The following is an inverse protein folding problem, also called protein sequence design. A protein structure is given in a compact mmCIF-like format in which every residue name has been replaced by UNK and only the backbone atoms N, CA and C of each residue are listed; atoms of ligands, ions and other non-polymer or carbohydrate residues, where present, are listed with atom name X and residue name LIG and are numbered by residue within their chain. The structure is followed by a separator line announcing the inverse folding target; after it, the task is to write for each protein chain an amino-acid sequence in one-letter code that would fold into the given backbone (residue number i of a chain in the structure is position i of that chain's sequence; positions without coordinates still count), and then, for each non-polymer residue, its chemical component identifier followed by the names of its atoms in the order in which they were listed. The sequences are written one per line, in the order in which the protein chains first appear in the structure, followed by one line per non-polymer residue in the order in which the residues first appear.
data_IF_559862904638
#
_entry.id   IF_559862904638
#
_cell.length_a   1.000
_cell.length_b   1.000
_cell.length_c   1.000
_cell.angle_alpha   90.00
_cell.angle_beta   90.00
_cell.angle_gamma   90.00
#
_symmetry.space_group_name_H-M   'P 1'
#
loop_
_entity.id
_entity.type
_entity.pdbx_description
1 polymer ?
#
# COMPACT_ATOMS: atom_id res chain seq x y z
N UNK A 1 67.35 -27.40 2.27
CA UNK A 1 66.37 -28.43 1.86
C UNK A 1 65.44 -27.95 0.27
N UNK A 2 66.08 -28.43 -0.50
CA UNK A 2 65.07 -28.17 -1.92
C UNK A 2 64.15 -29.11 -1.49
N UNK A 3 62.78 -28.02 -1.80
CA UNK A 3 61.83 -28.82 -1.57
C UNK A 3 61.59 -28.94 -3.53
N UNK A 4 61.58 -30.55 -3.97
CA UNK A 4 60.65 -30.38 -5.44
C UNK A 4 59.31 -30.71 -5.08
N UNK A 5 58.77 -29.43 -5.53
CA UNK A 5 57.47 -29.64 -6.46
C UNK A 5 57.31 -30.85 -7.09
N UNK A 6 56.16 -31.64 -6.94
CA UNK A 6 55.69 -32.46 -7.97
C UNK A 6 55.30 -32.00 -9.29
N UNK A 7 55.55 -33.01 -10.16
CA UNK A 7 54.89 -31.81 -11.28
C UNK A 7 53.62 -31.53 -11.71
N UNK A 8 53.14 -32.21 -10.81
CA UNK A 8 51.67 -31.92 -11.19
C UNK A 8 51.30 -30.76 -10.15
N UNK A 9 52.01 -30.02 -9.41
CA UNK A 9 51.25 -28.77 -8.62
C UNK A 9 52.76 -27.84 -9.39
N UNK A 10 52.96 -27.95 -10.59
CA UNK A 10 53.66 -26.56 -11.59
C UNK A 10 52.96 -26.18 -12.60
N UNK A 11 52.88 -24.66 -12.51
CA UNK A 11 51.67 -24.04 -13.45
C UNK A 11 52.28 -24.42 -14.74
N UNK A 12 51.78 -25.34 -15.84
CA UNK A 12 52.43 -24.73 -17.13
C UNK A 12 52.84 -23.93 -17.88
N UNK A 13 53.67 -23.98 -18.51
CA UNK A 13 53.94 -22.68 -19.41
C UNK A 13 53.14 -23.00 -20.54
N UNK A 14 53.10 -21.95 -21.49
CA UNK A 14 52.18 -21.59 -22.30
C UNK A 14 52.73 -22.52 -23.78
N UNK A 15 53.90 -22.87 -23.92
CA UNK A 15 54.14 -23.87 -24.88
C UNK A 15 53.74 -25.46 -24.56
N UNK A 16 53.59 -25.61 -23.28
CA UNK A 16 52.99 -27.23 -22.59
C UNK A 16 51.75 -26.60 -22.91
N UNK A 17 50.92 -25.91 -21.82
CA UNK A 17 49.61 -25.31 -23.00
C UNK A 17 49.54 -25.80 -24.20
N UNK A 18 49.87 -25.05 -25.10
CA UNK A 18 49.91 -24.94 -26.82
C UNK A 18 50.02 -26.70 -27.30
N UNK A 19 50.83 -27.24 -26.68
CA UNK A 19 51.30 -28.86 -27.59
C UNK A 19 50.33 -29.71 -26.48
N UNK A 20 49.44 -29.68 -25.35
CA UNK A 20 48.61 -30.09 -24.75
C UNK A 20 47.17 -29.78 -25.79
N UNK A 21 46.73 -28.60 -25.74
CA UNK A 21 45.65 -28.39 -26.64
C UNK A 21 45.82 -28.91 -28.21
N UNK A 22 46.46 -29.15 -28.67
CA UNK A 22 47.09 -29.57 -30.27
C UNK A 22 46.83 -31.01 -29.97
N UNK A 23 47.55 -31.61 -29.10
CA UNK A 23 46.92 -32.80 -28.92
C UNK A 23 46.11 -33.58 -28.70
N UNK A 24 44.71 -32.54 -27.82
CA UNK A 24 43.92 -32.87 -27.23
C UNK A 24 42.63 -32.87 -28.63
N UNK A 25 43.01 -31.64 -29.44
CA UNK A 25 42.90 -31.92 -30.79
C UNK A 25 42.98 -32.35 -31.72
N UNK A 26 43.68 -33.09 -32.23
CA UNK A 26 44.13 -34.36 -32.61
C UNK A 26 43.61 -35.52 -32.43
N UNK A 27 43.27 -35.53 -30.74
CA UNK A 27 42.60 -37.24 -30.33
C UNK A 27 40.97 -36.74 -30.49
N UNK A 28 40.61 -35.49 -30.48
CA UNK A 28 39.30 -35.03 -30.44
C UNK A 28 38.87 -35.18 -31.70
N UNK A 29 39.42 -35.15 -32.94
CA UNK A 29 39.21 -35.18 -34.13
C UNK A 29 39.15 -36.76 -34.90
N UNK A 30 39.34 -37.85 -34.09
CA UNK A 30 39.65 -39.17 -34.28
C UNK A 30 39.22 -39.88 -33.31
N UNK A 31 38.50 -39.75 -32.69
CA UNK A 31 37.86 -40.47 -31.29
C UNK A 31 36.02 -40.56 -31.64
N UNK A 32 35.13 -41.75 -31.77
CA UNK A 32 33.63 -41.48 -31.39
C UNK A 32 33.55 -40.43 -30.42
N UNK A 33 32.01 -39.64 -31.03
CA UNK A 33 31.87 -38.36 -29.71
C UNK A 33 31.19 -39.67 -28.20
N UNK A 34 30.80 -40.62 -28.64
CA UNK A 34 30.45 -41.23 -27.16
C UNK A 34 31.74 -40.90 -26.48
N UNK A 35 33.25 -41.39 -26.79
CA UNK A 35 34.27 -41.76 -26.02
C UNK A 35 35.15 -40.27 -25.90
N UNK A 36 34.27 -39.48 -26.90
CA UNK A 36 34.82 -37.85 -26.03
C UNK A 36 34.18 -37.76 -24.79
N UNK A 37 32.80 -37.34 -24.61
CA UNK A 37 31.71 -37.63 -24.02
C UNK A 37 32.16 -38.19 -22.23
N UNK A 38 32.81 -39.15 -22.74
CA UNK A 38 32.79 -40.51 -20.95
C UNK A 38 34.35 -39.81 -20.57
N UNK A 39 35.24 -38.39 -21.35
CA UNK A 39 35.89 -38.07 -20.40
C UNK A 39 35.83 -37.17 -20.40
N UNK A 40 35.37 -35.97 -20.78
CA UNK A 40 35.06 -34.41 -20.52
C UNK A 40 34.41 -34.58 -21.67
N UNK A 41 32.96 -33.51 -21.50
CA UNK A 41 31.75 -33.27 -22.80
C UNK A 41 32.30 -32.18 -23.18
N UNK A 42 33.36 -31.01 -22.43
CA UNK A 42 33.96 -30.10 -22.63
C UNK A 42 34.75 -30.43 -23.91
N UNK A 43 35.70 -31.41 -24.11
CA UNK A 43 36.76 -31.71 -25.02
C UNK A 43 35.89 -31.78 -26.49
N UNK A 44 34.53 -32.25 -26.59
CA UNK A 44 33.93 -32.23 -27.90
C UNK A 44 33.90 -30.52 -28.39
N UNK A 45 34.16 -29.34 -27.99
CA UNK A 45 34.39 -28.24 -28.42
C UNK A 45 35.71 -28.21 -29.34
N UNK A 46 36.92 -29.09 -28.68
CA UNK A 46 37.96 -29.03 -29.25
C UNK A 46 37.92 -29.88 -31.00
N UNK A 47 37.05 -30.54 -30.91
CA UNK A 47 36.69 -30.88 -32.49
C UNK A 47 37.14 -30.44 -33.62
N UNK A 48 37.74 -30.62 -34.81
CA UNK A 48 37.83 -29.57 -36.16
C UNK A 48 36.63 -29.23 -36.26
N UNK A 49 35.14 -30.03 -36.45
CA UNK A 49 34.30 -29.51 -36.45
C UNK A 49 33.07 -29.02 -35.63
N UNK A 50 33.52 -28.99 -34.54
CA UNK A 50 32.78 -28.37 -33.40
C UNK A 50 32.12 -26.53 -33.96
N UNK A 51 31.32 -26.41 -34.09
CA UNK A 51 30.24 -25.21 -34.12
C UNK A 51 30.98 -24.54 -32.95
N UNK A 52 31.18 -23.34 -33.51
CA UNK A 52 31.94 -22.37 -32.58
C UNK A 52 30.71 -21.74 -31.47
N UNK A 53 30.50 -22.08 -30.33
CA UNK A 53 30.11 -21.94 -29.23
C UNK A 53 30.08 -20.11 -29.06
N UNK A 54 30.09 -19.05 -30.35
CA UNK A 54 30.13 -17.91 -30.13
C UNK A 54 29.03 -17.26 -29.39
N UNK A 55 28.76 -17.56 -28.02
CA UNK A 55 27.72 -16.66 -27.36
C UNK A 55 28.01 -14.87 -27.89
N UNK A 56 26.72 -14.88 -28.16
CA UNK A 56 26.32 -13.93 -29.31
C UNK A 56 27.11 -12.59 -28.65
N UNK A 57 27.67 -11.85 -29.56
CA UNK A 57 27.85 -10.49 -29.32
C UNK A 57 27.48 -9.24 -29.44
N UNK A 58 26.60 -9.24 -27.81
CA UNK A 58 25.69 -8.22 -28.16
C UNK A 58 26.01 -7.04 -28.09
N UNK A 59 25.09 -6.36 -28.62
CA UNK A 59 25.56 -4.57 -28.74
C UNK A 59 25.04 -3.91 -27.48
N UNK A 60 26.06 -3.09 -27.36
CA UNK A 60 26.30 -2.53 -26.05
C UNK A 60 25.33 -1.04 -26.23
N UNK A 61 25.30 -0.69 -27.82
CA UNK A 61 24.70 0.69 -28.26
C UNK A 61 23.43 0.34 -28.35
N UNK A 62 22.32 1.43 -27.65
CA UNK A 62 20.81 1.89 -27.64
C UNK A 62 20.78 2.25 -29.08
N UNK A 63 19.89 1.75 -30.09
CA UNK A 63 19.41 1.67 -31.27
C UNK A 63 18.73 2.80 -31.39
N UNK A 64 18.71 4.13 -31.46
CA UNK A 64 18.06 5.32 -30.88
C UNK A 64 17.19 5.54 -32.40
N UNK A 65 17.57 5.09 -33.42
CA UNK A 65 16.60 4.66 -34.43
C UNK A 65 15.73 3.45 -34.43
N UNK A 66 15.66 2.91 -33.98
CA UNK A 66 14.89 1.70 -33.94
C UNK A 66 13.41 1.97 -33.76
N UNK A 67 12.68 2.10 -34.80
CA UNK A 67 11.03 2.06 -34.13
C UNK A 67 10.59 0.46 -34.35
N UNK A 68 9.75 0.46 -33.40
CA UNK A 68 8.98 -0.78 -32.96
C UNK A 68 7.48 -0.71 -34.61
N UNK A 69 7.80 -1.46 -35.35
CA UNK A 69 6.86 -1.89 -36.42
C UNK A 69 5.86 -3.18 -35.67
N UNK A 70 4.42 -2.48 -36.54
CA UNK A 70 3.44 -3.64 -35.90
C UNK A 70 3.82 -5.43 -36.55
N UNK A 71 4.60 -5.34 -37.18
CA UNK A 71 5.26 -6.91 -37.85
C UNK A 71 6.46 -7.03 -36.33
N UNK A 72 6.64 -6.66 -36.41
CA UNK A 72 7.99 -6.42 -35.33
C UNK A 72 7.37 -6.75 -33.32
N UNK A 73 6.20 -6.06 -33.74
CA UNK A 73 5.71 -5.95 -32.26
C UNK A 73 4.87 -7.50 -32.35
N UNK A 74 4.50 -8.42 -33.05
CA UNK A 74 3.80 -9.10 -33.13
C UNK A 74 4.94 -10.27 -32.96
N UNK A 75 6.39 -10.35 -32.99
CA UNK A 75 6.97 -11.65 -33.29
C UNK A 75 7.77 -11.61 -31.02
N UNK A 76 7.15 -10.14 -30.39
CA UNK A 76 7.64 -10.70 -29.24
C UNK A 76 6.92 -11.09 -28.39
N UNK A 77 7.94 -12.29 -27.23
CA UNK A 77 6.83 -13.22 -26.81
C UNK A 77 6.41 -12.52 -25.59
N UNK A 78 5.04 -13.20 -25.41
CA UNK A 78 3.49 -12.82 -24.73
C UNK A 78 3.59 -14.18 -23.44
N UNK A 79 4.91 -13.78 -22.66
CA UNK A 79 4.31 -14.78 -21.58
C UNK A 79 3.45 -14.53 -20.39
N UNK A 80 2.31 -14.07 -20.20
CA UNK A 80 1.79 -13.60 -19.81
C UNK A 80 0.53 -14.45 -19.88
N UNK A 81 0.18 -14.53 -21.60
CA UNK A 81 -0.45 -14.77 -22.27
C UNK A 81 -0.36 -16.57 -22.84
N UNK A 82 0.97 -17.06 -21.87
CA UNK A 82 1.10 -18.05 -22.63
C UNK A 82 1.02 -19.47 -21.44
N UNK A 83 0.95 -20.64 -22.07
CA UNK A 83 0.73 -21.96 -21.56
C UNK A 83 0.80 -21.86 -19.99
N UNK A 84 -0.32 -22.41 -19.50
CA UNK A 84 -0.47 -22.70 -18.13
C UNK A 84 0.00 -23.54 -17.84
N UNK A 85 1.37 -24.33 -17.77
CA UNK A 85 2.52 -25.03 -18.04
C UNK A 85 3.71 -24.32 -17.26
N UNK A 86 3.29 -23.06 -17.69
CA UNK A 86 4.19 -22.48 -16.84
C UNK A 86 4.18 -21.55 -16.16
N UNK A 87 2.89 -22.17 -15.14
CA UNK A 87 2.74 -21.84 -13.64
C UNK A 87 3.54 -22.63 -12.93
N UNK A 88 3.57 -21.90 -11.69
CA UNK A 88 4.31 -22.21 -10.96
C UNK A 88 3.63 -22.29 -9.64
N UNK A 89 3.71 -23.69 -8.67
CA UNK A 89 2.96 -23.90 -7.49
C UNK A 89 1.45 -24.26 -7.88
N UNK A 90 0.52 -24.28 -6.47
CA UNK A 90 -0.89 -24.95 -6.91
C UNK A 90 -1.38 -23.89 -8.17
N UNK A 91 -2.32 -24.63 -8.49
CA UNK A 91 -3.27 -23.66 -9.82
C UNK A 91 -4.51 -23.39 -8.74
N UNK A 92 -4.37 -22.05 -8.38
CA UNK A 92 -5.56 -21.33 -7.46
C UNK A 92 -5.70 -20.02 -7.68
N UNK A 93 -6.97 -19.65 -7.79
CA UNK A 93 -7.39 -18.15 -7.74
C UNK A 93 -6.86 -17.25 -6.88
N UNK A 94 -6.19 -16.27 -7.62
CA UNK A 94 -6.03 -15.30 -6.74
C UNK A 94 -6.72 -14.54 -6.62
N UNK A 95 -6.90 -13.72 -5.79
CA UNK A 95 -8.33 -12.48 -4.87
C UNK A 95 -7.71 -11.02 -5.19
N UNK A 96 -6.36 -10.77 -4.66
CA UNK A 96 -6.03 -9.74 -5.52
C UNK A 96 -4.59 -9.88 -6.14
N UNK A 97 -4.51 -9.44 -7.19
CA UNK A 97 -3.18 -8.88 -8.00
C UNK A 97 -3.35 -8.06 -8.82
N UNK A 98 -2.21 -6.71 -8.59
CA UNK A 98 -2.13 -5.50 -9.24
C UNK A 98 -0.84 -4.85 -8.64
N UNK A 99 -1.06 -3.63 -9.07
CA UNK A 99 -0.36 -2.38 -8.44
C UNK A 99 -0.31 -1.59 -7.17
N UNK A 100 0.62 -1.64 -6.49
CA UNK A 100 0.47 -0.69 -5.11
C UNK A 100 1.26 0.19 -5.05
N UNK A 101 0.63 1.98 -4.70
CA UNK A 101 1.20 2.88 -4.08
C UNK A 101 1.96 3.59 -5.34
N UNK A 102 1.06 3.58 -6.67
CA UNK A 102 1.44 4.46 -7.58
C UNK A 102 0.84 5.99 -7.47
N UNK A 103 1.67 6.87 -7.71
CA UNK A 103 1.37 8.60 -7.08
C UNK A 103 1.31 9.08 -8.72
N UNK A 104 -0.35 9.67 -8.43
CA UNK A 104 -0.92 10.49 -9.31
C UNK A 104 -1.29 12.24 -8.77
N UNK A 105 -1.54 13.11 -9.78
CA UNK A 105 -2.05 14.43 -8.99
C UNK A 105 -3.39 14.54 -9.09
N UNK A 106 -4.39 14.86 -8.57
CA UNK A 106 -5.67 13.96 -8.87
C UNK A 106 -6.40 15.69 -8.12
N UNK A 107 -7.44 15.88 -9.17
CA UNK A 107 -8.44 17.12 -8.54
C UNK A 107 -9.47 16.73 -7.95
N UNK A 108 -9.69 17.35 -6.79
CA UNK A 108 -10.87 17.07 -5.58
C UNK A 108 -11.40 18.63 -5.33
N UNK A 109 -12.66 18.34 -5.46
CA UNK A 109 -13.91 18.86 -4.72
C UNK A 109 -14.07 19.13 -3.65
N UNK A 110 -14.48 20.49 -2.99
CA UNK A 110 -14.33 20.75 -1.81
C UNK A 110 -15.82 20.94 -1.79
N UNK A 111 -16.74 21.03 -0.25
CA UNK A 111 -17.98 21.00 0.06
C UNK A 111 -18.21 22.50 -0.29
N UNK A 112 -17.42 23.53 -0.45
CA UNK A 112 -17.86 25.03 -0.39
C UNK A 112 -17.05 25.53 -2.02
N UNK A 113 -17.32 24.53 -2.72
CA UNK A 113 -16.86 24.32 -4.44
C UNK A 113 -15.12 24.86 -4.82
N UNK A 114 -14.14 24.75 -3.90
CA UNK A 114 -12.78 24.78 -4.20
C UNK A 114 -12.93 23.97 -5.12
N UNK A 115 -11.83 23.68 -5.72
CA UNK A 115 -10.78 22.79 -6.66
C UNK A 115 -9.39 22.73 -5.43
N UNK A 116 -9.15 20.82 -5.61
CA UNK A 116 -7.51 20.94 -4.73
C UNK A 116 -6.82 19.99 -5.95
N UNK A 117 -5.70 20.43 -6.42
CA UNK A 117 -4.98 18.92 -6.76
C UNK A 117 -3.84 18.25 -5.54
N UNK A 118 -4.75 17.52 -4.94
CA UNK A 118 -3.87 16.47 -4.20
C UNK A 118 -2.84 15.17 -5.07
N UNK A 119 -1.50 14.92 -3.94
CA UNK A 119 -0.98 14.25 -4.16
C UNK A 119 -1.68 12.46 -4.07
N UNK A 120 -2.10 11.72 -4.78
CA UNK A 120 -2.97 10.58 -4.53
C UNK A 120 -2.18 9.45 -4.71
N UNK A 121 -1.88 8.46 -3.61
CA UNK A 121 -1.70 6.95 -3.89
C UNK A 121 -2.97 6.40 -4.25
N UNK A 122 -2.52 5.57 -5.17
CA UNK A 122 -3.35 4.34 -6.07
C UNK A 122 -3.25 3.14 -5.31
N UNK A 123 -3.90 2.23 -5.19
CA UNK A 123 -3.62 1.00 -5.29
C UNK A 123 -4.69 0.13 -6.05
N UNK A 124 -4.52 -0.37 -7.69
CA UNK A 124 -5.72 -1.21 -8.08
C UNK A 124 -5.37 -3.03 -8.38
N UNK A 125 -6.16 -3.51 -7.87
CA UNK A 125 -6.06 -5.07 -7.81
C UNK A 125 -7.40 -5.81 -8.26
N UNK A 126 -6.87 -6.82 -9.01
CA UNK A 126 -8.17 -7.89 -9.63
C UNK A 126 -7.60 -9.27 -9.25
N UNK A 127 -9.38 -9.99 -9.06
CA UNK A 127 -9.38 -11.25 -9.38
C UNK A 127 -8.46 -11.78 -10.68
N UNK A 128 -7.95 -12.54 -10.66
CA UNK A 128 -6.90 -13.89 -11.36
C UNK A 128 -7.65 -15.21 -11.17
N UNK A 129 -7.85 -15.76 -12.33
CA UNK A 129 -8.47 -17.49 -12.58
C UNK A 129 -7.57 -17.70 -12.40
N UNK A 130 -8.19 -19.46 -11.67
CA UNK A 130 -7.13 -20.65 -11.79
C UNK A 130 -6.85 -20.66 -13.05
N UNK A 131 -5.36 -21.31 -13.65
CA UNK A 131 -5.23 -21.64 -15.18
C UNK A 131 -4.56 -20.24 -15.84
N UNK A 132 -4.78 -19.34 -14.99
CA UNK A 132 -4.16 -17.96 -15.60
C UNK A 132 -2.98 -17.70 -15.13
N UNK A 133 -1.81 -17.21 -16.11
CA UNK A 133 -0.50 -17.09 -15.46
C UNK A 133 -0.25 -16.01 -14.47
N UNK A 134 -1.00 -14.72 -15.39
CA UNK A 134 -0.76 -13.11 -14.80
C UNK A 134 -1.24 -12.23 -15.45
N UNK A 135 -1.84 -11.25 -14.80
CA UNK A 135 -2.03 -10.10 -15.67
C UNK A 135 -1.30 -8.93 -16.03
N UNK A 136 -1.47 -8.29 -17.25
CA UNK A 136 -0.75 -7.14 -17.86
C UNK A 136 -1.02 -5.81 -16.97
N UNK A 137 -0.07 -5.43 -16.03
CA UNK A 137 0.62 -4.78 -15.14
C UNK A 137 0.70 -3.42 -16.08
N UNK A 138 0.44 -3.12 -16.87
CA UNK A 138 0.93 -1.82 -17.42
C UNK A 138 -0.67 -1.67 -18.21
N UNK A 139 -1.27 -2.12 -17.99
CA UNK A 139 -2.84 -1.75 -18.33
C UNK A 139 -3.28 -1.10 -17.47
N UNK A 140 -2.78 -1.36 -15.93
CA UNK A 140 -3.81 -0.97 -14.81
C UNK A 140 -3.31 0.67 -15.30
N UNK A 141 -2.15 0.76 -14.90
CA UNK A 141 -1.70 1.95 -15.48
C UNK A 141 -2.44 3.18 -16.20
N UNK A 142 -2.47 2.56 -17.34
CA UNK A 142 -2.99 3.86 -18.38
C UNK A 142 -4.23 3.70 -18.39
N UNK A 143 -4.72 2.57 -17.87
CA UNK A 143 -6.25 3.03 -17.34
C UNK A 143 -6.63 4.06 -16.38
N UNK A 144 -6.08 4.18 -15.47
CA UNK A 144 -5.72 5.50 -14.31
C UNK A 144 -5.35 6.61 -15.01
N UNK A 145 -4.72 6.76 -15.85
CA UNK A 145 -3.96 7.92 -16.71
C UNK A 145 -5.20 8.30 -17.69
N UNK A 146 -5.61 7.74 -18.14
CA UNK A 146 -6.85 8.13 -19.15
C UNK A 146 -7.89 9.19 -18.36
N UNK A 147 -8.12 9.20 -16.41
CA UNK A 147 -9.04 9.47 -16.42
C UNK A 147 -8.15 10.71 -15.38
N UNK A 148 -7.26 10.59 -15.46
CA UNK A 148 -6.32 11.18 -14.24
C UNK A 148 -6.66 12.65 -14.43
N UNK A 149 -6.95 13.27 -15.78
CA UNK A 149 -7.07 14.81 -15.97
C UNK A 149 -8.56 15.38 -15.27
N UNK A 150 -9.16 14.34 -14.73
CA UNK A 150 -10.60 14.84 -14.64
C UNK A 150 -10.63 15.27 -13.34
N UNK A 151 -11.89 15.85 -12.95
CA UNK A 151 -11.90 16.66 -11.72
C UNK A 151 -12.80 14.86 -11.09
N UNK A 152 -11.92 15.05 -9.95
CA UNK A 152 -12.33 13.57 -9.44
C UNK A 152 -13.56 13.35 -8.50
N UNK A 153 -14.34 12.30 -9.20
CA UNK A 153 -15.35 11.70 -8.09
C UNK A 153 -15.09 10.24 -8.10
N UNK A 154 -16.51 9.61 -7.11
CA UNK A 154 -16.62 7.99 -7.56
C UNK A 154 -17.04 7.80 -8.84
N UNK A 155 -17.66 8.30 -9.82
CA UNK A 155 -17.72 8.14 -11.26
C UNK A 155 -16.59 7.77 -11.48
N UNK A 156 -15.75 8.57 -11.55
CA UNK A 156 -14.06 8.70 -12.41
C UNK A 156 -13.62 7.43 -11.94
N UNK A 157 -13.49 7.26 -10.42
CA UNK A 157 -13.30 5.70 -9.85
C UNK A 157 -13.48 4.31 -10.75
N UNK A 158 -15.13 4.44 -10.55
CA UNK A 158 -16.13 3.66 -11.48
C UNK A 158 -15.64 3.19 -13.07
N UNK A 159 -15.90 4.34 -13.59
CA UNK A 159 -15.37 4.13 -15.20
C UNK A 159 -13.40 3.81 -15.40
N UNK A 160 -12.83 4.26 -14.22
CA UNK A 160 -11.72 3.64 -14.21
C UNK A 160 -11.56 2.22 -13.83
N UNK A 161 -12.33 1.49 -12.94
CA UNK A 161 -12.94 0.33 -12.37
C UNK A 161 -13.03 -0.36 -14.07
N UNK A 162 -14.28 -0.05 -14.57
CA UNK A 162 -14.84 -0.33 -15.88
C UNK A 162 -13.58 -0.86 -16.71
N UNK A 163 -13.30 0.32 -16.92
CA UNK A 163 -11.78 0.28 -18.23
C UNK A 163 -11.17 -0.85 -17.62
N UNK A 164 -10.76 -0.84 -16.53
CA UNK A 164 -9.74 -2.00 -15.68
C UNK A 164 -10.46 -3.18 -15.59
N UNK A 165 -11.23 -3.72 -15.48
CA UNK A 165 -12.22 -5.03 -15.44
C UNK A 165 -12.18 -5.54 -17.12
N UNK A 166 -12.40 -4.70 -17.89
CA UNK A 166 -12.85 -5.04 -19.50
C UNK A 166 -11.46 -5.70 -19.86
N UNK A 167 -10.72 -4.50 -19.47
CA UNK A 167 -8.76 -4.82 -19.88
C UNK A 167 -8.32 -6.21 -19.35
N UNK A 168 -8.79 -6.79 -18.72
CA UNK A 168 -8.00 -8.38 -17.93
C UNK A 168 -9.54 -9.42 -17.53
N UNK A 169 -10.10 -9.11 -18.03
CA UNK A 169 -11.41 -10.39 -18.52
C UNK A 169 -11.30 -10.52 -16.70
N UNK A 170 -11.86 -9.90 -15.67
CA UNK A 170 -11.69 -10.39 -14.43
C UNK A 170 -13.30 -9.87 -13.77
N UNK A 171 -13.82 -10.85 -13.01
CA UNK A 171 -15.07 -10.54 -12.06
C UNK A 171 -14.78 -9.64 -11.29
N UNK A 172 -13.84 -9.74 -10.41
CA UNK A 172 -13.55 -8.68 -9.52
C UNK A 172 -12.53 -7.71 -9.35
N UNK A 173 -12.59 -6.35 -8.98
CA UNK A 173 -11.59 -5.26 -8.46
C UNK A 173 -11.76 -4.69 -7.58
N UNK A 174 -10.80 -3.89 -7.20
CA UNK A 174 -10.87 -3.24 -5.65
C UNK A 174 -9.79 -2.03 -6.58
N UNK A 175 -10.23 -0.56 -6.22
CA UNK A 175 -9.11 0.38 -6.70
C UNK A 175 -9.24 1.17 -4.91
N UNK A 176 -8.53 1.60 -4.19
CA UNK A 176 -7.92 2.16 -3.51
C UNK A 176 -6.76 3.34 -3.17
N UNK A 177 -7.70 4.58 -2.69
CA UNK A 177 -6.88 5.79 -3.27
C UNK A 177 -6.73 6.46 -2.24
N UNK A 178 -5.49 7.25 -1.51
CA UNK A 178 -5.17 7.75 -0.49
C UNK A 178 -4.50 8.85 -0.28
N UNK A 179 -4.81 9.91 0.65
CA UNK A 179 -4.81 11.03 0.12
C UNK A 179 -4.56 12.06 1.80
N UNK A 180 -4.18 13.39 1.48
CA UNK A 180 -3.86 14.10 2.91
C UNK A 180 -4.73 15.32 2.43
N UNK A 181 -6.13 15.57 2.90
CA UNK A 181 -6.83 16.27 2.13
C UNK A 181 -6.66 17.53 3.74
N UNK A 182 -6.26 18.59 2.97
CA UNK A 182 -6.62 19.90 4.13
C UNK A 182 -7.61 20.82 4.71
N UNK A 183 -8.19 20.87 5.56
CA UNK A 183 -9.27 21.63 5.85
C UNK A 183 -8.11 23.03 6.78
N UNK A 184 -9.10 23.78 6.04
CA UNK A 184 -8.83 25.50 7.68
C UNK A 184 -9.47 24.87 8.98
N UNK A 185 -8.98 25.24 9.63
CA UNK A 185 -9.23 25.40 11.49
C UNK A 185 -9.04 26.34 11.77
N UNK A 186 -9.72 26.92 12.83
CA UNK A 186 -9.70 27.98 13.55
C UNK A 186 -9.42 27.83 15.25
N UNK A 187 -8.68 28.21 16.17
CA UNK A 187 -8.24 28.13 17.33
C UNK A 187 -9.20 28.59 18.26
N UNK A 188 -9.44 27.41 19.83
CA UNK A 188 -10.55 27.41 19.81
C UNK A 188 -10.81 28.98 20.73
N UNK A 189 -9.65 30.10 20.81
CA UNK A 189 -10.09 31.34 21.62
C UNK A 189 -9.42 32.51 21.01
N UNK A 190 -8.07 32.30 20.68
CA UNK A 190 -7.44 33.25 19.95
C UNK A 190 -7.71 34.09 18.36
N UNK A 191 -9.16 33.29 17.71
CA UNK A 191 -9.13 33.81 16.35
C UNK A 191 -8.12 33.82 15.00
N UNK A 192 -6.54 32.70 15.79
CA UNK A 192 -6.01 32.20 15.02
C UNK A 192 -6.38 30.89 13.85
N UNK A 193 -6.12 30.56 13.24
CA UNK A 193 -6.46 29.54 11.94
C UNK A 193 -5.15 29.31 11.05
N UNK A 194 -4.85 28.00 10.91
CA UNK A 194 -3.92 27.08 10.02
C UNK A 194 -4.95 26.10 9.92
N UNK A 195 -4.13 25.36 8.70
CA UNK A 195 -4.58 24.02 7.75
C UNK A 195 -4.24 22.98 8.79
N UNK A 196 -5.40 21.83 8.94
CA UNK A 196 -5.18 20.42 9.58
C UNK A 196 -5.42 19.88 8.56
N UNK A 197 -4.29 18.68 8.54
CA UNK A 197 -4.76 17.92 7.40
C UNK A 197 -5.11 16.50 7.88
N UNK A 198 -5.58 15.69 7.11
CA UNK A 198 -6.48 14.91 7.21
C UNK A 198 -6.15 13.66 6.54
N UNK A 199 -5.80 12.07 6.49
CA UNK A 199 -5.21 11.25 6.12
C UNK A 199 -6.26 10.54 5.61
N UNK A 200 -7.22 10.47 4.20
CA UNK A 200 -8.57 9.91 3.67
C UNK A 200 -7.93 8.98 2.46
N UNK A 201 -8.51 8.15 2.50
CA UNK A 201 -8.52 6.77 1.74
C UNK A 201 -10.30 6.45 1.46
N UNK A 202 -10.18 6.79 -0.29
CA UNK A 202 -11.38 5.97 -1.08
C UNK A 202 -11.32 4.91 -1.70
N UNK A 203 -12.35 4.24 -1.47
CA UNK A 203 -11.63 2.43 -1.73
C UNK A 203 -13.59 2.01 -2.45
N UNK A 204 -13.13 1.67 -3.50
CA UNK A 204 -14.43 1.49 -5.15
C UNK A 204 -13.94 -0.46 -4.94
N UNK A 205 -14.54 -0.95 -3.69
CA UNK A 205 -15.13 -2.57 -4.33
C UNK A 205 -15.71 -2.92 -5.19
N UNK A 206 -15.77 -4.55 -6.09
CA UNK A 206 -16.87 -4.44 -6.89
C UNK A 206 -16.56 -6.12 -6.82
N UNK A 207 -17.26 -7.18 -6.48
CA UNK A 207 -16.99 -8.47 -5.83
C UNK A 207 -18.55 -9.04 -6.49
N UNK A 208 -18.19 -10.30 -7.37
CA UNK A 208 -19.72 -10.90 -7.38
C UNK A 208 -20.65 -9.67 -8.48
N UNK A 209 -20.13 -8.71 -9.05
CA UNK A 209 -21.28 -7.33 -9.45
C UNK A 209 -21.47 -6.66 -8.81
N UNK A 210 -21.66 -6.46 -7.21
CA UNK A 210 -22.22 -6.11 -6.55
C UNK A 210 -20.69 -4.64 -5.92
N UNK A 211 -21.17 -3.68 -6.42
CA UNK A 211 -20.69 -2.35 -6.17
C UNK A 211 -21.05 -1.79 -4.50
N UNK A 212 -19.71 -1.35 -3.94
CA UNK A 212 -19.59 -0.77 -2.63
C UNK A 212 -18.69 0.51 -2.43
N UNK A 213 -19.06 1.46 -2.20
CA UNK A 213 -17.62 2.69 -2.30
C UNK A 213 -17.89 2.42 -0.40
N UNK A 214 -16.41 3.32 -0.03
CA UNK A 214 -15.65 3.00 1.11
C UNK A 214 -15.24 4.28 1.26
N UNK A 215 -15.19 5.21 2.57
CA UNK A 215 -14.75 6.20 2.32
C UNK A 215 -14.32 5.77 4.34
N UNK A 216 -12.71 6.38 3.87
CA UNK A 216 -12.04 5.85 5.44
C UNK A 216 -10.99 7.16 5.60
N UNK A 217 -11.57 7.66 6.75
CA UNK A 217 -11.03 8.98 7.80
C UNK A 217 -10.12 8.04 8.83
N UNK A 218 -8.91 8.82 8.94
CA UNK A 218 -7.91 9.20 10.23
C UNK A 218 -8.10 10.28 11.04
N UNK A 219 -8.78 10.36 12.14
CA UNK A 219 -8.74 11.57 12.92
C UNK A 219 -8.04 11.29 14.51
N UNK A 220 -7.25 12.69 14.29
CA UNK A 220 -6.31 12.39 15.46
C UNK A 220 -6.58 13.41 16.35
N UNK A 221 -6.99 12.97 17.57
CA UNK A 221 -7.27 13.63 18.79
C UNK A 221 -6.72 13.73 20.40
N UNK A 222 -6.89 14.23 21.29
CA UNK A 222 -6.33 14.14 22.74
C UNK A 222 -7.12 13.21 23.35
N UNK A 223 -6.68 12.62 24.11
CA UNK A 223 -7.58 11.79 25.05
C UNK A 223 -7.31 11.87 26.20
N UNK A 224 -8.14 11.94 27.29
CA UNK A 224 -7.61 12.41 28.81
C UNK A 224 -8.55 10.71 29.64
N UNK A 225 -7.84 10.14 30.45
CA UNK A 225 -8.43 9.26 30.57
C UNK A 225 -9.17 9.15 32.22
N UNK A 226 -10.74 9.22 32.02
CA UNK A 226 -11.41 9.68 33.16
C UNK A 226 -10.42 9.00 34.56
N UNK A 227 -10.40 7.84 34.72
CA UNK A 227 -10.12 7.24 36.07
C UNK A 227 -8.38 7.93 36.18
N UNK A 228 -7.50 8.68 35.51
CA UNK A 228 -6.20 9.64 35.77
C UNK A 228 -7.04 10.31 36.23
N UNK A 229 -8.31 11.18 35.50
CA UNK A 229 -8.66 12.84 35.96
C UNK A 229 -8.96 12.14 37.43
N UNK A 230 -10.23 11.05 37.79
CA UNK A 230 -10.49 10.81 39.02
C UNK A 230 -9.64 10.99 40.61
N UNK A 231 -8.39 10.25 39.75
CA UNK A 231 -7.47 10.16 40.99
C UNK A 231 -6.73 11.51 40.88
N UNK A 232 -6.09 12.38 39.94
CA UNK A 232 -5.29 13.50 40.30
C UNK A 232 -6.14 14.32 41.18
N UNK A 233 -7.84 14.26 40.26
CA UNK A 233 -8.30 15.19 41.61
C UNK A 233 -8.55 15.02 43.18
N UNK A 234 -8.61 13.25 42.93
CA UNK A 234 -8.68 12.92 44.70
C UNK A 234 -7.25 13.03 45.01
N UNK A 235 -6.49 12.87 44.90
CA UNK A 235 -5.24 13.53 45.49
C UNK A 235 -4.98 14.83 45.64
N UNK A 236 -5.32 15.59 44.79
CA UNK A 236 -5.29 16.97 45.22
C UNK A 236 -6.50 17.21 46.51
N UNK A 237 -7.64 17.31 46.43
CA UNK A 237 -8.64 17.39 47.63
C UNK A 237 -8.15 16.73 48.93
N UNK A 238 -7.45 15.47 48.52
CA UNK A 238 -7.39 14.77 49.98
C UNK A 238 -6.05 15.29 50.72
N UNK A 239 -5.06 15.11 50.15
CA UNK A 239 -3.91 15.18 50.13
C UNK A 239 -3.07 16.71 49.83
N UNK A 240 -3.56 17.68 48.89
CA UNK A 240 -3.04 18.81 48.54
C UNK A 240 -2.44 18.92 47.87
N UNK A 241 -1.99 17.73 46.83
CA UNK A 241 -0.91 17.31 46.32
C UNK A 241 -0.84 17.68 44.75
N UNK A 242 -0.38 18.48 44.28
CA UNK A 242 -0.54 18.74 42.95
C UNK A 242 -0.28 17.29 41.79
N UNK A 243 -1.61 17.08 41.01
CA UNK A 243 -1.42 15.89 40.57
C UNK A 243 -1.90 15.92 38.90
N UNK A 244 -1.18 15.43 38.33
CA UNK A 244 -2.14 16.21 36.83
C UNK A 244 -2.14 14.57 35.95
N UNK A 245 -3.63 14.28 35.29
CA UNK A 245 -3.90 13.02 34.75
C UNK A 245 -3.47 13.32 33.43
N UNK A 246 -2.75 12.22 33.21
CA UNK A 246 -2.59 11.79 31.97
C UNK A 246 -3.45 12.12 30.76
N UNK A 247 -2.49 12.23 29.72
CA UNK A 247 -3.15 12.47 28.78
C UNK A 247 -2.63 12.09 26.81
N UNK A 248 -2.83 11.89 26.27
CA UNK A 248 -2.26 11.27 25.21
C UNK A 248 -2.85 11.93 23.18
N UNK A 249 -1.86 12.00 22.41
CA UNK A 249 -2.59 11.72 20.84
C UNK A 249 -3.02 10.45 20.66
N UNK A 250 -4.09 10.45 20.56
CA UNK A 250 -4.87 9.14 19.88
C UNK A 250 -5.77 8.99 18.62
N UNK A 251 -5.37 8.47 17.47
CA UNK A 251 -6.09 8.19 16.44
C UNK A 251 -7.34 6.69 16.13
N UNK A 252 -8.47 7.43 15.75
CA UNK A 252 -9.87 7.32 15.28
C UNK A 252 -10.12 6.62 13.43
N UNK A 253 -9.45 5.81 13.25
CA UNK A 253 -9.96 5.25 11.62
C UNK A 253 -11.06 4.87 11.53
N UNK A 254 -12.31 5.74 11.19
CA UNK A 254 -13.42 5.27 10.73
C UNK A 254 -13.94 5.21 9.03
N UNK A 255 -14.40 3.71 8.95
CA UNK A 255 -14.37 3.21 7.81
C UNK A 255 -15.86 3.38 7.56
N UNK A 256 -16.43 3.48 6.80
CA UNK A 256 -18.08 3.69 6.40
C UNK A 256 -18.23 3.58 4.90
N UNK A 257 -19.06 2.67 4.56
CA UNK A 257 -19.76 2.31 3.33
C UNK A 257 -20.40 3.54 3.12
N UNK A 258 -20.68 4.12 1.89
CA UNK A 258 -21.42 5.22 1.10
C UNK A 258 -22.50 4.75 0.16
N UNK A 259 -23.77 5.29 0.96
CA UNK A 259 -24.57 4.48 0.40
C UNK A 259 -25.37 5.86 -1.26
N UNK A 260 -26.36 5.20 -1.69
CA UNK A 260 -26.50 5.65 -3.21
C UNK A 260 -27.41 7.38 -2.49
N UNK A 261 -27.47 8.46 -3.26
CA UNK A 261 -27.89 9.60 -2.80
C UNK A 261 -26.82 10.48 -2.74
N UNK A 262 -27.39 11.51 -1.85
CA UNK A 262 -26.48 12.79 -1.95
C UNK A 262 -25.17 13.06 -0.97
N UNK A 263 -24.04 13.43 -1.95
CA UNK A 263 -22.92 13.07 -1.65
C UNK A 263 -22.71 13.38 -0.09
N UNK A 264 -21.47 12.25 0.36
CA UNK A 264 -21.10 12.21 1.74
C UNK A 264 -19.42 13.40 1.16
N UNK A 265 -19.86 14.19 1.76
CA UNK A 265 -18.32 15.03 1.63
C UNK A 265 -17.05 14.61 2.69
N UNK A 266 -15.83 14.66 2.81
CA UNK A 266 -14.61 14.46 3.51
C UNK A 266 -14.89 15.26 4.61
N UNK A 267 -15.45 16.55 4.49
CA UNK A 267 -15.89 17.46 5.73
C UNK A 267 -17.02 17.12 6.29
N UNK A 268 -17.91 16.57 6.46
CA UNK A 268 -19.27 16.08 6.23
C UNK A 268 -18.30 14.72 7.61
N UNK A 269 -17.74 13.78 7.43
CA UNK A 269 -17.17 12.94 7.99
C UNK A 269 -16.56 13.25 8.82
N UNK A 270 -15.51 14.29 8.87
CA UNK A 270 -14.36 15.01 9.69
C UNK A 270 -15.50 16.13 10.54
N UNK A 271 -16.63 16.31 10.37
CA UNK A 271 -17.41 17.08 11.34
C UNK A 271 -18.37 16.20 11.92
N UNK A 272 -18.25 15.10 11.87
CA UNK A 272 -19.34 13.55 12.46
C UNK A 272 -18.24 13.65 13.77
N UNK A 273 -16.67 13.58 13.25
CA UNK A 273 -15.40 12.97 14.27
C UNK A 273 -15.72 13.81 15.81
N UNK A 274 -15.43 15.22 15.24
CA UNK A 274 -15.26 16.52 15.54
C UNK A 274 -16.70 16.73 16.62
N UNK A 275 -18.03 16.19 16.40
CA UNK A 275 -19.16 16.58 17.06
C UNK A 275 -19.23 15.24 18.33
N UNK A 276 -17.91 13.70 17.68
CA UNK A 276 -18.07 12.57 18.62
C UNK A 276 -17.25 12.73 19.39
N UNK A 277 -15.87 13.43 19.15
CA UNK A 277 -14.42 14.00 19.95
C UNK A 277 -14.14 15.05 19.52
N UNK A 278 -14.59 16.04 20.82
CA UNK A 278 -14.39 17.38 20.63
C UNK A 278 -13.11 17.79 20.40
N UNK A 279 -12.28 17.27 21.35
CA UNK A 279 -10.56 17.28 21.46
C UNK A 279 -9.70 16.88 20.49
N UNK A 280 -10.00 17.42 19.23
CA UNK A 280 -9.62 17.24 17.87
C UNK A 280 -7.97 18.33 18.30
N UNK A 281 -6.84 17.58 17.97
CA UNK A 281 -5.56 18.42 17.96
C UNK A 281 -5.34 19.76 17.28
N UNK A 282 -4.88 20.64 17.78
CA UNK A 282 -5.13 22.21 17.20
C UNK A 282 -3.67 22.55 16.73
N UNK A 283 -4.37 22.94 15.24
CA UNK A 283 -2.84 23.59 14.79
C UNK A 283 -2.04 25.11 14.83
N UNK A 284 -2.81 25.85 14.93
CA UNK A 284 -2.16 27.21 15.67
C UNK A 284 -2.34 27.62 17.29
N UNK A 285 -2.25 27.83 18.23
CA UNK A 285 -2.52 28.30 19.14
C UNK A 285 -1.95 29.31 20.03
N UNK A 286 -1.99 29.98 21.27
CA UNK A 286 -1.48 30.57 21.50
C UNK A 286 -1.69 30.30 23.09
N UNK A 287 -1.38 31.54 24.53
CA UNK A 287 -1.72 30.76 25.87
C UNK A 287 -2.90 30.86 26.07
N UNK A 288 -4.10 31.46 25.93
CA UNK A 288 -5.65 31.18 25.97
C UNK A 288 -6.07 29.90 25.21
N UNK A 289 -5.48 29.65 23.78
CA UNK A 289 -5.98 28.50 23.49
C UNK A 289 -5.31 26.72 24.17
N UNK A 290 -3.96 27.21 24.44
CA UNK A 290 -3.34 25.73 25.20
C UNK A 290 -4.50 25.86 26.25
N UNK A 291 -5.02 26.95 27.03
CA UNK A 291 -5.62 26.66 28.16
C UNK A 291 -7.03 26.42 27.75
N UNK A 292 -7.65 26.80 26.85
CA UNK A 292 -8.85 25.81 26.37
C UNK A 292 -9.21 24.51 26.19
N UNK A 293 -7.74 24.04 25.22
CA UNK A 293 -7.77 23.35 25.23
C UNK A 293 -7.24 22.34 26.17
N UNK A 294 -6.83 22.71 27.58
CA UNK A 294 -6.93 21.79 28.61
C UNK A 294 -8.12 21.68 29.63
N UNK A 295 -8.92 23.01 29.39
CA UNK A 295 -10.02 22.74 29.86
C UNK A 295 -11.09 21.97 28.96
N UNK A 296 -11.30 21.96 28.07
CA UNK A 296 -11.68 21.05 26.89
C UNK A 296 -11.27 19.35 27.02
N UNK A 297 -10.12 18.78 27.04
CA UNK A 297 -9.85 17.62 27.86
C UNK A 297 -10.16 17.45 28.73
N UNK A 298 -10.60 18.27 30.33
CA UNK A 298 -10.61 18.14 31.24
C UNK A 298 -12.84 17.80 31.00
N UNK A 299 -13.21 18.52 30.35
CA UNK A 299 -14.64 18.00 30.19
C UNK A 299 -14.83 17.47 29.40
N UNK A 300 -13.95 16.43 28.77
CA UNK A 300 -14.10 15.05 27.97
C UNK A 300 -13.07 14.01 27.87
N UNK A 301 -13.35 13.89 29.18
CA UNK A 301 -12.29 12.36 29.86
C UNK A 301 -13.14 11.11 29.12
N UNK A 302 -12.24 10.28 28.56
CA UNK A 302 -12.65 9.16 27.24
C UNK A 302 -11.78 7.68 27.52
N UNK A 303 -12.71 6.90 27.63
CA UNK A 303 -11.75 5.47 27.04
C UNK A 303 -12.14 5.22 25.83
N UNK A 304 -10.88 4.30 25.54
CA UNK A 304 -11.07 3.97 23.90
C UNK A 304 -12.58 3.19 23.47
N UNK A 305 -13.15 2.92 24.62
CA UNK A 305 -13.98 1.94 24.00
C UNK A 305 -15.74 2.95 24.49
N UNK A 306 -15.51 3.69 24.90
CA UNK A 306 -16.36 5.28 25.04
C UNK A 306 -16.01 6.19 23.37
N UNK A 307 -14.74 6.13 23.19
CA UNK A 307 -14.55 6.88 21.58
C UNK A 307 -15.17 5.88 20.56
N UNK A 308 -14.93 4.58 20.51
CA UNK A 308 -15.72 3.86 19.17
C UNK A 308 -17.17 4.15 19.65
N UNK A 309 -17.48 3.88 20.65
CA UNK A 309 -19.08 4.23 20.61
C UNK A 309 -19.93 5.53 20.15
N UNK A 310 -18.87 6.92 20.80
CA UNK A 310 -19.30 8.34 20.00
C UNK A 310 -19.09 8.25 18.80
N UNK A 311 -17.88 7.50 18.12
CA UNK A 311 -17.90 7.56 17.06
C UNK A 311 -19.17 7.33 15.90
N UNK A 312 -19.48 5.96 16.58
CA UNK A 312 -20.58 5.04 16.16
C UNK A 312 -21.68 5.84 15.88
N UNK A 313 -22.14 6.54 17.16
CA UNK A 313 -23.25 7.06 17.66
C UNK A 313 -23.35 8.24 16.06
N UNK A 314 -22.80 8.97 16.28
CA UNK A 314 -22.37 10.07 14.50
C UNK A 314 -22.52 9.13 13.32
N UNK A 315 -21.97 8.57 13.63
CA UNK A 315 -21.95 8.12 11.95
C UNK A 315 -23.13 7.34 11.50
N UNK A 316 -24.04 6.49 12.61
CA UNK A 316 -25.23 5.64 12.31
C UNK A 316 -26.78 6.70 12.03
N UNK A 317 -26.28 8.15 12.61
CA UNK A 317 -27.48 9.08 12.51
C UNK A 317 -27.55 9.39 11.08
N UNK A 318 -26.32 9.26 10.45
CA UNK A 318 -26.10 9.81 8.72
C UNK A 318 -27.01 8.65 8.19
N UNK A 319 -28.02 8.70 7.30
CA UNK A 319 -28.53 8.18 6.26
C UNK A 319 -27.86 8.02 5.28
N UNK A 320 -26.41 8.14 4.77
CA UNK A 320 -25.80 8.31 3.33
C UNK A 320 -24.82 6.76 3.75
N UNK A 321 -24.62 6.61 4.73
CA UNK A 321 -23.83 5.54 5.62
C UNK A 321 -24.66 4.68 5.69
N UNK A 322 -23.81 3.34 5.40
CA UNK A 322 -24.32 1.76 5.18
C UNK A 322 -23.69 0.93 6.73
N UNK A 323 -22.71 0.30 6.25
CA UNK A 323 -21.77 -0.70 7.26
C UNK A 323 -20.84 0.19 7.72
N UNK A 324 -20.64 -0.10 8.88
CA UNK A 324 -19.18 1.01 9.47
C UNK A 324 -18.05 0.30 10.05
N UNK A 325 -17.20 0.92 10.05
CA UNK A 325 -16.46 0.11 11.55
C UNK A 325 -15.36 1.63 12.12
N UNK A 326 -15.06 1.57 13.49
CA UNK A 326 -14.64 2.90 13.91
C UNK A 326 -13.36 1.47 14.49
N UNK A 327 -11.84 1.91 14.29
CA UNK A 327 -11.01 1.76 14.97
C UNK A 327 -10.72 2.55 15.84
N UNK A 328 -9.94 2.38 17.15
CA UNK A 328 -9.66 3.70 17.97
C UNK A 328 -7.84 2.93 18.88
N UNK A 329 -7.22 4.12 18.79
CA UNK A 329 -6.14 3.49 19.15
C UNK A 329 -5.42 4.41 20.57
N UNK A 330 -5.82 4.31 21.15
CA UNK A 330 -5.03 5.93 22.37
C UNK A 330 -3.51 5.03 22.49
N UNK A 331 -2.95 6.42 22.24
CA UNK A 331 -1.53 6.18 22.35
C UNK A 331 -0.58 6.18 24.11
N UNK A 332 -0.82 5.06 24.84
CA UNK A 332 -1.07 5.24 26.48
C UNK A 332 0.74 6.00 26.37
N UNK A 333 0.60 7.25 27.60
CA UNK A 333 1.65 8.04 27.97
C UNK A 333 1.94 6.98 29.08
N UNK A 334 1.50 6.34 29.77
CA UNK A 334 1.76 6.11 31.17
C UNK A 334 2.68 4.03 30.82
N UNK A 335 1.89 3.68 29.62
CA UNK A 335 2.63 2.43 29.14
C UNK A 335 3.28 1.92 27.76
N UNK A 336 4.20 1.15 27.56
CA UNK A 336 4.90 1.36 26.31
C UNK A 336 3.88 0.24 25.44
N UNK A 337 2.61 0.74 25.47
CA UNK A 337 1.41 -0.47 24.12
C UNK A 337 0.62 0.82 24.74
N UNK A 338 -0.24 0.24 22.99
CA UNK A 338 -1.79 1.35 23.33
C UNK A 338 -2.71 0.56 24.04
N UNK A 339 -3.56 1.48 24.18
CA UNK A 339 -5.17 0.80 24.45
C UNK A 339 -5.83 0.84 22.91
N UNK A 340 -6.63 -0.33 22.47
CA UNK A 340 -6.98 -0.32 21.02
C UNK A 340 -8.58 -0.48 21.31
N UNK A 341 -9.47 -0.56 20.37
CA UNK A 341 -10.78 -1.10 20.29
C UNK A 341 -10.58 -0.53 18.52
N UNK A 342 -12.16 -1.82 18.65
CA UNK A 342 -12.61 -2.35 16.91
C UNK A 342 -14.11 -2.09 17.59
N UNK A 343 -14.85 -1.57 16.61
CA UNK A 343 -16.12 -1.53 16.51
C UNK A 343 -16.61 -1.96 15.22
N UNK A 344 -17.51 -2.82 14.64
CA UNK A 344 -17.99 -3.22 13.59
C UNK A 344 -19.76 -2.60 13.71
N UNK A 345 -20.26 -2.43 12.18
CA UNK A 345 -21.51 -2.56 12.39
C UNK A 345 -22.03 -2.73 10.68
N UNK A 346 -22.45 -4.20 10.29
CA UNK A 346 -23.14 -4.13 9.70
C UNK A 346 -21.95 -5.47 8.79
N UNK A 347 -22.12 -5.98 7.79
CA UNK A 347 -21.05 -7.55 7.40
C UNK A 347 -19.87 -7.18 6.35
N UNK A 348 -20.34 -5.62 5.78
CA UNK A 348 -19.12 -5.43 5.10
C UNK A 348 -17.43 -5.58 5.72
N UNK A 349 -17.63 -4.87 7.25
CA UNK A 349 -16.04 -4.73 7.70
C UNK A 349 -16.19 -5.99 8.74
N UNK A 350 -17.04 -7.27 8.76
CA UNK A 350 -16.69 -8.09 9.96
C UNK A 350 -15.98 -8.77 9.24
N UNK A 351 -14.85 -9.29 10.48
CA UNK A 351 -14.23 -10.09 10.15
C UNK A 351 -13.62 -10.66 11.60
N UNK A 352 -13.39 -12.39 11.42
CA UNK A 352 -13.75 -13.18 12.34
C UNK A 352 -11.96 -12.97 12.86
N UNK A 353 -10.97 -12.47 11.98
CA UNK A 353 -9.49 -12.64 12.55
C UNK A 353 -9.03 -10.83 11.54
N UNK A 354 -8.53 -10.55 12.82
CA UNK A 354 -7.56 -9.08 12.61
C UNK A 354 -6.14 -9.77 12.32
N UNK A 355 -5.94 -9.30 11.16
CA UNK A 355 -4.35 -8.63 10.90
C UNK A 355 -3.57 -8.08 11.75
N UNK A 356 -2.57 -9.00 12.44
CA UNK A 356 -1.56 -8.73 12.99
C UNK A 356 -0.98 -7.10 13.22
N UNK A 357 -1.01 -6.67 12.18
CA UNK A 357 -1.00 -5.06 12.33
C UNK A 357 -1.58 -4.38 11.76
N UNK A 358 -2.92 -4.57 12.62
CA UNK A 358 -3.78 -3.83 11.82
C UNK A 358 -4.07 -2.18 12.72
N UNK A 359 -3.37 -2.37 13.93
CA UNK A 359 -3.36 -1.00 14.52
C UNK A 359 -2.04 -0.57 14.69
N UNK A 360 -0.98 -1.19 13.77
CA UNK A 360 0.84 -0.46 13.05
C UNK A 360 0.35 0.61 12.67
N UNK A 361 -1.17 0.69 12.16
CA UNK A 361 -1.21 2.05 11.09
C UNK A 361 -1.41 3.36 11.81
N UNK A 362 -2.24 3.20 12.97
CA UNK A 362 -3.33 3.94 13.50
C UNK A 362 -2.33 4.56 14.68
N UNK A 363 -1.53 5.52 14.09
CA UNK A 363 -0.71 6.57 14.50
C UNK A 363 -0.73 7.60 13.63
N UNK A 364 -0.11 8.86 14.76
CA UNK A 364 0.06 10.16 14.12
C UNK A 364 1.45 9.55 13.31
N UNK A 365 1.23 9.73 11.71
CA UNK A 365 3.01 9.93 11.20
C UNK A 365 3.04 11.51 10.77
N UNK A 366 4.12 12.11 11.63
CA UNK A 366 4.36 13.57 11.42
C UNK A 366 4.65 14.64 10.48
#
# INVERSE_FOLDING_TARGET
MNIHTPEIDRVPSREEAAKALALLRLWAGKVPDSEIEALDPVLARLAPDAPADEYPVLSRDYPQSFAVTGAYKATLPDLQNGSATLIRGADRAIQHVGISNFRLPLQYRTRDSGALTLETSVTGTVSLDAGKKGINMSRIMRSFYKHAEKTFSFGVIEAALDDYKKDLESFDARINMRLSFPVRVESLRSGLSGYQYYDIALELVETAGVRREIMHLDYVYSSTCPCSLELAEHARRTRGQLATPHSQRSVARISVEVLDGKCLWFEDLIEMCRNAVPTETQVMVKREDEQAFAELNAANPIFVEDAARLFAEQVQKDRRIGDFRVLASHQESLHSHDAVSVLTEGALFADESLDPKLFSTLFHVG
#
